data_IF_110590892850
#
_entry.id   IF_110590892850
#
_cell.length_a   1.000
_cell.length_b   1.000
_cell.length_c   1.000
_cell.angle_alpha   90.00
_cell.angle_beta   90.00
_cell.angle_gamma   90.00
#
_symmetry.space_group_name_H-M   'P 1'
#
loop_
_entity.id
_entity.type
_entity.pdbx_description
1 polymer ?
#
# COMPACT_ATOMS: atom_id res chain seq x y z
N UNK A 1 18.95 19.22 0.61
CA UNK A 1 18.34 19.93 -0.44
C UNK A 1 17.47 21.58 0.34
N UNK A 2 17.70 22.39 -0.76
CA UNK A 2 17.48 24.03 -0.72
C UNK A 2 16.15 24.41 -0.82
N UNK A 3 15.52 25.43 -0.44
CA UNK A 3 13.83 25.81 -0.91
C UNK A 3 13.41 25.57 -2.19
N UNK A 4 14.66 26.44 -3.47
CA UNK A 4 14.55 26.38 -4.31
C UNK A 4 14.90 25.03 -5.16
N UNK A 5 15.46 24.17 -4.57
CA UNK A 5 15.55 22.52 -5.29
C UNK A 5 14.11 22.30 -4.72
N UNK A 6 13.36 22.32 -3.52
CA UNK A 6 12.34 21.60 -3.62
C UNK A 6 11.22 22.57 -4.13
N UNK A 7 11.15 23.43 -4.94
CA UNK A 7 10.15 24.47 -5.50
C UNK A 7 10.28 23.48 -7.23
N UNK A 8 11.54 23.25 -7.19
CA UNK A 8 11.73 22.86 -8.49
C UNK A 8 10.93 21.54 -8.89
N UNK A 9 11.42 20.59 -7.64
CA UNK A 9 10.73 19.49 -7.95
C UNK A 9 9.06 19.19 -7.41
N UNK A 10 8.96 19.91 -6.95
CA UNK A 10 7.12 19.91 -6.84
C UNK A 10 6.86 20.14 -8.01
N UNK A 11 7.13 21.39 -9.35
CA UNK A 11 6.69 21.60 -10.38
C UNK A 11 7.16 19.83 -11.15
N UNK A 12 7.90 19.07 -11.03
CA UNK A 12 8.28 17.92 -11.44
C UNK A 12 7.53 16.92 -11.36
N UNK A 13 7.01 17.20 -9.74
CA UNK A 13 5.90 16.00 -9.50
C UNK A 13 4.29 16.30 -9.75
N UNK A 14 4.74 17.73 -9.85
CA UNK A 14 3.00 18.29 -10.51
C UNK A 14 2.65 17.67 -12.18
N UNK A 15 3.85 17.67 -12.85
CA UNK A 15 3.87 17.46 -14.21
C UNK A 15 3.83 16.33 -14.53
N UNK A 16 4.01 15.09 -13.46
CA UNK A 16 4.30 14.13 -13.62
C UNK A 16 2.63 13.32 -12.67
N UNK A 17 1.97 14.26 -12.28
CA UNK A 17 0.36 14.06 -11.76
C UNK A 17 -0.22 14.61 -13.16
N UNK A 18 0.05 15.20 -13.73
CA UNK A 18 -0.48 16.07 -15.06
C UNK A 18 -0.83 15.33 -15.75
N UNK A 19 0.43 13.99 -16.23
CA UNK A 19 0.74 12.82 -17.06
C UNK A 19 -0.19 11.35 -16.63
N UNK A 20 -0.16 11.51 -15.56
CA UNK A 20 -1.18 10.56 -14.48
C UNK A 20 -2.81 10.50 -15.19
N UNK A 21 -3.35 11.98 -14.73
CA UNK A 21 -4.72 12.39 -14.77
C UNK A 21 -4.57 12.20 -16.58
N UNK A 22 -4.14 12.59 -17.61
CA UNK A 22 -4.18 12.87 -19.12
C UNK A 22 -3.98 11.95 -19.49
N UNK A 23 -3.02 10.80 -19.19
CA UNK A 23 -2.74 9.83 -20.31
C UNK A 23 -3.78 9.24 -20.45
N UNK A 24 -4.18 8.77 -22.14
CA UNK A 24 -5.56 8.51 -22.59
C UNK A 24 -4.98 6.73 -22.32
N UNK A 25 -6.40 6.52 -21.90
CA UNK A 25 -6.26 5.21 -21.51
C UNK A 25 -7.64 4.35 -21.86
N UNK A 26 -7.46 4.51 -23.01
CA UNK A 26 -8.74 3.87 -24.19
C UNK A 26 -8.81 2.50 -23.20
N UNK A 27 -10.45 1.69 -23.95
CA UNK A 27 -10.79 0.50 -23.74
C UNK A 27 -9.28 -0.57 -24.06
N UNK A 28 -9.80 -0.33 -25.31
CA UNK A 28 -8.13 -1.04 -25.81
C UNK A 28 -6.90 -0.89 -25.84
N UNK A 29 -6.82 -0.29 -25.05
CA UNK A 29 -5.26 -0.04 -24.18
C UNK A 29 -5.24 -0.80 -22.72
N UNK A 30 -6.28 -0.86 -22.03
CA UNK A 30 -7.35 -1.13 -20.67
C UNK A 30 -6.84 -3.00 -21.10
N UNK A 31 -7.65 -3.27 -22.02
CA UNK A 31 -7.74 -4.62 -22.21
C UNK A 31 -6.64 -5.27 -22.42
N UNK A 32 -5.38 -4.49 -23.14
CA UNK A 32 -4.29 -5.40 -23.56
C UNK A 32 -3.29 -4.73 -22.98
N UNK A 33 -2.90 -4.07 -21.94
CA UNK A 33 -2.03 -3.85 -20.78
C UNK A 33 -2.02 -3.91 -19.69
N UNK A 34 -1.22 -5.04 -19.21
CA UNK A 34 -1.39 -5.46 -17.82
C UNK A 34 -0.78 -4.13 -16.70
N UNK A 35 -0.92 -4.10 -15.09
CA UNK A 35 -0.47 -3.30 -14.45
C UNK A 35 1.04 -3.25 -14.40
N UNK A 36 1.92 -4.12 -14.76
CA UNK A 36 3.38 -4.25 -14.90
C UNK A 36 3.72 -3.59 -15.82
N UNK A 37 3.09 -3.90 -17.11
CA UNK A 37 3.77 -2.94 -18.40
C UNK A 37 3.05 -1.83 -18.04
N UNK A 38 2.15 -1.06 -17.20
CA UNK A 38 1.70 0.49 -17.19
C UNK A 38 2.99 0.55 -16.17
N UNK A 39 3.11 -0.01 -15.22
CA UNK A 39 3.87 0.36 -13.99
C UNK A 39 5.48 0.74 -14.77
N UNK A 40 5.87 0.39 -15.67
CA UNK A 40 6.76 0.31 -16.51
C UNK A 40 7.10 1.90 -17.22
N UNK A 41 5.75 2.01 -17.89
CA UNK A 41 5.54 3.50 -18.09
C UNK A 41 5.17 4.69 -17.45
N UNK A 42 4.95 3.88 -16.50
CA UNK A 42 4.85 4.89 -15.01
C UNK A 42 6.55 5.53 -14.35
N UNK A 43 7.13 4.46 -14.25
CA UNK A 43 8.98 4.19 -14.14
C UNK A 43 9.39 5.31 -15.18
N UNK A 44 9.20 4.77 -16.32
CA UNK A 44 9.75 5.85 -17.41
C UNK A 44 9.72 7.26 -17.40
N UNK A 45 8.39 7.98 -16.97
CA UNK A 45 7.60 9.06 -17.56
C UNK A 45 8.53 9.57 -15.86
N UNK A 46 8.43 9.27 -14.79
CA UNK A 46 9.23 9.55 -13.99
C UNK A 46 11.03 9.94 -14.10
N UNK A 47 11.31 9.43 -14.26
CA UNK A 47 12.37 9.19 -14.72
C UNK A 47 13.36 10.38 -15.66
N UNK A 48 12.07 10.40 -16.88
CA UNK A 48 12.45 11.48 -17.96
C UNK A 48 11.79 12.95 -17.17
N UNK A 49 11.05 12.89 -15.96
CA UNK A 49 10.97 14.23 -15.20
C UNK A 49 11.91 14.56 -13.69
N UNK A 50 13.70 13.67 -14.29
CA UNK A 50 14.37 13.21 -13.21
C UNK A 50 13.68 12.70 -11.62
N UNK A 51 12.66 12.51 -11.47
CA UNK A 51 11.79 11.87 -10.12
C UNK A 51 12.88 10.22 -10.19
N UNK A 52 13.88 10.30 -10.17
CA UNK A 52 14.61 8.53 -10.20
C UNK A 52 14.52 8.65 -8.11
N UNK A 53 14.79 7.09 -8.58
CA UNK A 53 14.37 6.72 -6.77
C UNK A 53 15.29 7.30 -5.78
N UNK A 54 16.03 7.66 -6.19
CA UNK A 54 17.08 8.65 -5.20
C UNK A 54 16.61 9.48 -4.89
N UNK A 55 16.22 10.38 -5.43
CA UNK A 55 15.53 11.74 -5.41
C UNK A 55 14.14 11.27 -4.73
N UNK A 56 13.09 10.55 -5.39
CA UNK A 56 12.10 10.20 -4.53
C UNK A 56 12.16 9.93 -3.28
N UNK A 57 13.10 9.15 -2.47
CA UNK A 57 13.61 9.02 -1.19
C UNK A 57 13.99 10.47 -0.67
N UNK A 58 14.89 10.83 -1.38
CA UNK A 58 14.94 12.09 -1.00
C UNK A 58 13.69 13.03 -0.32
N UNK A 59 13.38 12.96 -1.05
CA UNK A 59 11.74 14.36 -1.09
C UNK A 59 11.05 13.25 0.20
N UNK A 60 10.84 11.92 -0.08
CA UNK A 60 10.04 11.26 1.08
C UNK A 60 10.49 11.97 2.73
N UNK A 61 12.06 11.88 2.86
CA UNK A 61 12.69 12.15 3.87
C UNK A 61 12.35 13.39 4.51
N UNK A 62 11.83 14.47 3.32
CA UNK A 62 11.43 16.08 4.19
C UNK A 62 9.79 15.62 4.64
N UNK A 63 10.34 16.06 6.19
CA UNK A 63 8.85 16.28 6.29
C UNK A 63 8.65 17.78 6.56
N UNK A 64 7.60 17.88 7.17
CA UNK A 64 6.86 19.19 7.55
C UNK A 64 6.56 19.71 6.20
N UNK A 65 7.01 19.73 5.29
CA UNK A 65 6.72 20.63 3.90
C UNK A 65 5.51 20.78 3.23
N UNK A 66 4.54 21.11 3.61
CA UNK A 66 2.82 21.11 3.20
C UNK A 66 3.22 21.29 1.57
N UNK A 67 3.29 21.82 0.92
CA UNK A 67 3.33 21.92 -0.47
C UNK A 67 3.70 20.45 -1.05
N UNK A 68 4.85 19.92 -0.92
CA UNK A 68 5.44 19.06 -0.93
C UNK A 68 4.68 17.83 -0.86
N UNK A 69 4.12 17.65 0.51
CA UNK A 69 3.27 16.76 0.72
C UNK A 69 1.67 16.54 -0.17
N UNK A 70 1.47 17.78 -0.07
CA UNK A 70 0.13 17.91 -1.01
C UNK A 70 0.57 17.13 -2.47
N UNK A 71 1.88 17.77 -2.84
CA UNK A 71 1.98 17.25 -4.29
C UNK A 71 2.22 15.50 -4.42
N UNK A 72 2.24 15.04 -3.28
CA UNK A 72 2.63 13.93 -3.54
C UNK A 72 1.08 13.04 -3.03
N UNK A 73 0.17 13.68 -2.23
CA UNK A 73 -1.35 13.14 -1.87
C UNK A 73 -2.16 13.27 -3.04
N UNK A 74 -1.69 14.19 -3.79
CA UNK A 74 -2.58 14.15 -5.44
C UNK A 74 -2.55 13.43 -6.36
N UNK A 75 -0.96 13.11 -6.22
CA UNK A 75 -0.46 11.92 -7.53
C UNK A 75 -1.40 10.50 -6.66
N UNK A 76 -0.83 10.24 -5.29
CA UNK A 76 -2.03 9.57 -4.73
C UNK A 76 -3.04 8.92 -5.06
N UNK A 77 -4.00 10.22 -5.04
CA UNK A 77 -5.41 10.43 -5.21
C UNK A 77 -6.00 10.04 -6.95
N UNK A 78 -4.75 10.65 -7.54
CA UNK A 78 -4.56 10.35 -9.15
C UNK A 78 -4.99 9.06 -9.62
N UNK A 79 -4.11 8.61 -8.66
CA UNK A 79 -3.28 7.02 -8.97
C UNK A 79 -4.74 5.87 -8.69
N UNK A 80 -4.85 6.27 -7.28
CA UNK A 80 -6.50 5.81 -6.91
C UNK A 80 -7.57 5.96 -7.55
N UNK A 81 -7.97 7.52 -8.38
CA UNK A 81 -9.23 7.81 -8.99
C UNK A 81 -9.11 7.27 -10.31
N UNK A 82 -8.14 6.74 -10.40
CA UNK A 82 -7.36 6.49 -12.40
C UNK A 82 -7.59 4.49 -12.07
N UNK A 83 -7.87 3.76 -11.12
CA UNK A 83 -7.75 2.61 -10.67
C UNK A 83 -6.23 1.97 -11.31
N UNK A 84 -5.26 2.64 -11.13
CA UNK A 84 -3.31 2.60 -11.39
C UNK A 84 -2.79 1.85 -10.42
N UNK A 85 -2.93 1.38 -9.18
CA UNK A 85 -2.83 0.39 -8.20
C UNK A 85 -3.50 -0.80 -8.59
N UNK A 86 -2.76 -1.85 -7.71
CA UNK A 86 -3.48 -3.18 -8.09
C UNK A 86 -2.29 -3.91 -7.11
N UNK A 87 -2.66 -4.91 -6.01
CA UNK A 87 -1.85 -6.04 -5.27
C UNK A 87 -0.50 -6.76 -5.81
N UNK A 88 0.49 -6.54 -5.70
CA UNK A 88 1.66 -7.30 -6.40
C UNK A 88 1.35 -8.87 -7.02
N UNK A 89 0.21 -9.34 -7.12
CA UNK A 89 -0.36 -10.46 -7.34
C UNK A 89 -1.25 -10.65 -8.75
N UNK A 90 -1.90 -8.93 -8.75
CA UNK A 90 -2.61 -8.90 -10.07
C UNK A 90 -2.05 -8.16 -11.08
N UNK A 91 -0.36 -7.81 -10.82
CA UNK A 91 0.48 -6.94 -11.59
C UNK A 91 0.37 -7.45 -13.08
N UNK A 92 0.02 -9.16 -13.12
CA UNK A 92 0.32 -9.69 -14.24
C UNK A 92 -0.80 -9.94 -15.27
N UNK A 93 -2.36 -9.10 -14.46
CA UNK A 93 -3.74 -9.14 -15.10
C UNK A 93 -4.05 -7.52 -15.78
N UNK A 94 -4.53 -7.81 -16.46
CA UNK A 94 -5.09 -5.96 -17.47
C UNK A 94 -5.78 -5.13 -16.74
N UNK A 95 -5.08 -4.16 -16.78
CA UNK A 95 -5.29 -2.66 -16.45
C UNK A 95 -7.39 -1.98 -16.15
N UNK A 96 -8.00 -2.97 -16.80
CA UNK A 96 -9.37 -3.19 -16.99
C UNK A 96 -10.02 -4.05 -15.91
N UNK A 97 -8.66 -4.83 -15.16
CA UNK A 97 -9.16 -5.69 -14.16
C UNK A 97 -10.56 -5.62 -13.17
N UNK A 98 -10.58 -4.37 -12.16
CA UNK A 98 -11.65 -4.03 -11.34
C UNK A 98 -13.18 -3.58 -12.34
N UNK A 99 -13.12 -3.75 -13.83
CA UNK A 99 -14.02 -3.67 -14.13
C UNK A 99 -14.77 -5.01 -15.11
N UNK A 100 -14.07 -5.99 -15.10
CA UNK A 100 -14.11 -7.29 -15.17
C UNK A 100 -15.54 -7.77 -14.58
N UNK A 101 -16.28 -8.72 -15.22
CA UNK A 101 -17.41 -9.05 -14.68
C UNK A 101 -17.01 -9.95 -13.61
N UNK A 102 -15.94 -10.91 -13.55
CA UNK A 102 -15.36 -11.65 -12.53
C UNK A 102 -14.78 -11.16 -11.63
N UNK A 103 -14.38 -10.13 -11.22
CA UNK A 103 -13.75 -9.32 -10.16
C UNK A 103 -14.14 -8.90 -8.93
N UNK A 104 -15.91 -9.31 -8.87
CA UNK A 104 -16.09 -9.29 -7.43
C UNK A 104 -16.23 -10.92 -6.94
N UNK A 105 -16.48 -11.25 -7.66
CA UNK A 105 -16.24 -12.85 -7.22
C UNK A 105 -15.17 -13.67 -7.00
N UNK A 106 -13.69 -13.05 -7.56
CA UNK A 106 -12.60 -13.07 -7.13
C UNK A 106 -11.84 -12.38 -6.24
N UNK A 107 -12.69 -11.10 -5.63
CA UNK A 107 -12.37 -10.23 -4.72
C UNK A 107 -13.10 -11.26 -3.24
N UNK A 108 -14.00 -11.43 -3.48
CA UNK A 108 -15.14 -12.18 -2.12
C UNK A 108 -14.53 -13.50 -2.07
N UNK A 109 -13.75 -14.70 -2.89
CA UNK A 109 -13.05 -15.89 -2.84
C UNK A 109 -11.83 -15.33 -1.93
N UNK A 110 -10.79 -14.16 -2.75
CA UNK A 110 -9.54 -13.74 -1.89
C UNK A 110 -10.14 -13.58 -0.61
N UNK A 111 -10.93 -12.73 -0.40
CA UNK A 111 -11.02 -12.27 1.26
C UNK A 111 -11.24 -13.43 1.85
N UNK A 112 -12.26 -14.30 1.73
CA UNK A 112 -13.43 -15.73 2.09
C UNK A 112 -11.37 -16.19 2.61
N UNK A 113 -10.57 -16.29 1.50
CA UNK A 113 -9.42 -16.98 1.68
C UNK A 113 -8.65 -16.52 3.00
N UNK A 114 -8.16 -15.05 2.69
CA UNK A 114 -7.38 -14.12 3.76
C UNK A 114 -8.38 -14.49 5.21
N UNK A 115 -9.61 -14.24 5.47
CA UNK A 115 -10.20 -14.62 7.02
C UNK A 115 -9.91 -16.85 7.35
N UNK A 116 -10.00 -17.06 6.24
CA UNK A 116 -9.53 -18.25 6.74
C UNK A 116 -8.06 -18.83 7.67
N UNK A 117 -7.26 -18.11 6.45
CA UNK A 117 -5.74 -18.04 6.85
C UNK A 117 -5.80 -17.63 7.79
N UNK A 118 -6.32 -16.03 8.42
CA UNK A 118 -5.80 -15.41 9.63
C UNK A 118 -6.99 -16.53 11.10
N UNK A 119 -7.96 -16.68 11.05
CA UNK A 119 -8.42 -17.72 11.92
C UNK A 119 -7.67 -19.16 12.00
N UNK A 120 -6.55 -19.77 11.10
CA UNK A 120 -5.95 -20.76 11.03
C UNK A 120 -4.68 -19.86 11.92
N UNK A 121 -4.40 -18.99 11.84
CA UNK A 121 -2.59 -18.65 12.23
C UNK A 121 -3.38 -18.19 14.08
N UNK A 122 -4.48 -17.67 14.30
CA UNK A 122 -5.16 -17.46 16.01
C UNK A 122 -4.95 -19.03 16.26
N UNK A 123 -5.34 -20.13 16.14
CA UNK A 123 -5.49 -21.72 16.36
C UNK A 123 -4.09 -21.47 16.61
N UNK A 124 -3.34 -21.74 15.47
CA UNK A 124 -1.52 -21.98 15.80
C UNK A 124 -1.33 -21.53 17.00
N UNK A 125 -1.31 -20.15 16.77
CA UNK A 125 -0.64 -18.89 18.15
C UNK A 125 -1.58 -19.64 19.46
N UNK A 126 -2.69 -20.03 19.70
CA UNK A 126 -3.39 -20.44 20.57
C UNK A 126 -2.86 -21.88 21.20
N UNK A 127 -2.59 -22.81 20.19
CA UNK A 127 -2.08 -24.01 20.12
C UNK A 127 -0.56 -23.98 20.91
N UNK A 128 0.29 -23.11 19.98
CA UNK A 128 1.50 -23.10 20.32
C UNK A 128 2.02 -22.11 21.88
N UNK A 129 0.69 -20.98 21.95
CA UNK A 129 0.85 -20.68 23.12
C UNK A 129 1.47 -21.28 24.41
N UNK A 130 2.15 -21.02 25.14
CA UNK A 130 2.73 -22.24 26.06
C UNK A 130 1.44 -21.65 27.52
N UNK A 131 1.41 -23.05 28.11
CA UNK A 131 0.25 -22.89 28.56
C UNK A 131 0.23 -21.46 29.98
N UNK A 132 -0.57 -20.56 30.44
CA UNK A 132 -0.70 -19.53 31.43
C UNK A 132 -0.16 -20.50 32.75
N UNK A 133 1.21 -20.37 33.79
CA UNK A 133 0.33 -20.89 34.77
C UNK A 133 -0.67 -20.64 35.48
N UNK A 134 -1.60 -21.84 35.75
CA UNK A 134 -2.39 -21.18 36.75
C UNK A 134 -2.18 -20.96 37.99
N UNK A 135 -1.60 -19.60 38.47
CA UNK A 135 -1.45 -19.09 39.74
C UNK A 135 -2.41 -19.31 40.42
N UNK A 136 -2.82 -20.58 40.71
CA UNK A 136 -3.57 -20.49 41.90
C UNK A 136 -3.46 -19.49 43.13
N UNK A 137 -4.42 -18.64 43.64
CA UNK A 137 -3.80 -18.00 44.62
C UNK A 137 -4.98 -19.07 45.61
N UNK A 138 -3.49 -19.22 46.72
CA UNK A 138 -3.85 -20.64 47.59
C UNK A 138 -4.75 -19.32 48.80
N UNK A 139 -5.88 -19.41 48.75
CA UNK A 139 -6.11 -19.02 49.96
C UNK A 139 -6.16 -19.48 51.07
N UNK A 140 -5.39 -19.73 52.17
CA UNK A 140 -4.47 -20.79 53.07
C UNK A 140 -4.53 -20.18 54.02
N UNK A 141 -5.15 -19.91 54.76
CA UNK A 141 -5.23 -19.54 56.26
C UNK A 141 -4.33 -20.59 56.61
N UNK A 142 -3.38 -20.28 57.62
CA UNK A 142 -2.62 -20.98 58.80
C UNK A 142 -1.85 -19.76 59.56
N UNK A 143 -2.54 -20.12 60.37
CA UNK A 143 -1.77 -18.88 61.96
C UNK A 143 -0.82 -20.08 62.73
N UNK A 144 0.35 -19.08 62.93
CA UNK A 144 0.69 -19.17 64.66
C UNK A 144 1.78 -18.22 64.84
N UNK A 145 1.15 -17.12 65.81
CA UNK A 145 1.98 -16.33 66.29
C UNK A 145 3.67 -16.28 66.57
N UNK A 146 4.05 -14.89 66.87
CA UNK A 146 5.46 -14.94 67.78
C UNK A 146 5.48 -13.03 68.33
N UNK A 147 5.06 -13.32 69.49
CA UNK A 147 4.93 -12.21 70.54
C UNK A 147 3.95 -11.58 71.31
#
# INVERSE_FOLDING_TARGET
MNEADVSYWIGQLEAYNVFLRNVPLSKEYRDTTTFRQFGEVRKAKREELGLTDDVMAQLHGIRDHQPLNWAFVEIGMTVDNRELLCPSYFEDLPLDYYWMPEYNAVREAVEAQREADDQTLQELVWKLAPPIPNTKHDDGVSGVLFG
#
